data_IF_600594913115
#
_entry.id   IF_600594913115
#
_cell.length_a   1.000
_cell.length_b   1.000
_cell.length_c   1.000
_cell.angle_alpha   90.00
_cell.angle_beta   90.00
_cell.angle_gamma   90.00
#
_symmetry.space_group_name_H-M   'P 1'
#
loop_
_entity.id
_entity.type
_entity.pdbx_description
1 polymer ?
#
# COMPACT_ATOMS: atom_id res chain seq x y z
N UNK A 1 -25.69 -47.61 -44.62
CA UNK A 1 -25.68 -46.09 -44.87
C UNK A 1 -25.23 -45.40 -43.53
N UNK A 2 -24.11 -44.62 -43.58
CA UNK A 2 -23.72 -44.28 -42.48
C UNK A 2 -24.08 -42.89 -41.87
N UNK A 3 -24.11 -42.33 -40.59
CA UNK A 3 -24.84 -41.09 -40.20
C UNK A 3 -24.86 -41.33 -38.59
N UNK A 4 -23.92 -41.26 -37.57
CA UNK A 4 -23.46 -39.85 -37.02
C UNK A 4 -23.70 -39.74 -35.60
N UNK A 5 -23.45 -40.83 -34.98
CA UNK A 5 -23.52 -40.55 -33.25
C UNK A 5 -22.24 -39.56 -33.03
N UNK A 6 -22.47 -38.91 -33.19
CA UNK A 6 -21.44 -37.37 -32.12
C UNK A 6 -21.34 -37.81 -31.06
N UNK A 7 -20.92 -38.31 -30.24
CA UNK A 7 -20.79 -38.28 -29.01
C UNK A 7 -19.97 -36.88 -28.86
N UNK A 8 -20.46 -36.05 -28.36
CA UNK A 8 -19.89 -34.97 -27.56
C UNK A 8 -19.21 -35.31 -26.44
N UNK A 9 -17.69 -35.73 -26.38
CA UNK A 9 -17.13 -35.94 -25.17
C UNK A 9 -17.50 -34.62 -24.42
N UNK A 10 -18.16 -34.41 -23.13
CA UNK A 10 -17.70 -33.16 -22.23
C UNK A 10 -16.06 -33.41 -22.05
N UNK A 11 -15.22 -32.37 -22.59
CA UNK A 11 -14.18 -32.11 -22.14
C UNK A 11 -14.21 -32.02 -20.58
N UNK A 12 -13.72 -32.59 -19.69
CA UNK A 12 -13.83 -33.08 -18.40
C UNK A 12 -12.58 -32.00 -18.54
N UNK A 13 -12.76 -30.46 -18.18
CA UNK A 13 -11.71 -30.06 -17.39
C UNK A 13 -11.29 -30.06 -16.23
N UNK A 14 -10.22 -30.67 -16.07
CA UNK A 14 -9.84 -31.44 -14.58
C UNK A 14 -9.68 -30.42 -13.84
N UNK A 15 -10.25 -29.87 -13.03
CA UNK A 15 -9.47 -28.81 -12.17
C UNK A 15 -8.75 -29.27 -11.20
N UNK A 16 -7.28 -28.19 -11.20
CA UNK A 16 -5.75 -28.44 -10.69
C UNK A 16 -6.51 -28.99 -8.75
N UNK A 17 -6.02 -30.14 -8.74
CA UNK A 17 -6.08 -30.99 -7.81
C UNK A 17 -4.75 -30.61 -6.65
N UNK A 18 -4.96 -30.27 -5.87
CA UNK A 18 -3.73 -30.06 -5.16
C UNK A 18 -3.94 -30.94 -3.73
N UNK A 19 -2.67 -31.01 -3.00
CA UNK A 19 -3.04 -31.67 -1.51
C UNK A 19 -3.19 -30.58 0.00
N UNK A 20 -3.73 -30.77 0.45
CA UNK A 20 -4.12 -30.22 1.36
C UNK A 20 -2.61 -29.34 2.14
N UNK A 21 -1.44 -30.22 1.94
CA UNK A 21 -0.39 -29.97 2.23
C UNK A 21 0.45 -28.73 1.66
N UNK A 22 -0.06 -28.71 -0.05
CA UNK A 22 0.42 -28.27 -0.73
C UNK A 22 -0.45 -26.46 -0.84
N UNK A 23 -1.79 -26.48 -0.48
CA UNK A 23 -2.69 -25.72 -0.24
C UNK A 23 -2.45 -24.55 1.14
N UNK A 24 -1.93 -25.06 1.96
CA UNK A 24 -1.26 -24.65 3.30
C UNK A 24 -0.33 -24.11 3.08
N UNK A 25 0.96 -24.39 2.55
CA UNK A 25 2.23 -24.31 1.98
C UNK A 25 2.35 -23.06 1.52
N UNK A 26 1.00 -22.52 0.58
CA UNK A 26 0.59 -21.66 -0.60
C UNK A 26 0.36 -20.60 0.42
N UNK A 27 -0.69 -20.80 1.15
CA UNK A 27 -1.26 -19.69 2.08
C UNK A 27 -0.21 -19.05 2.92
N UNK A 28 0.79 -19.70 3.74
CA UNK A 28 2.01 -19.53 4.34
C UNK A 28 2.57 -18.48 3.40
N UNK A 29 2.81 -18.88 2.04
CA UNK A 29 3.53 -17.96 0.88
C UNK A 29 3.32 -16.77 0.58
N UNK A 30 1.84 -16.68 0.85
CA UNK A 30 1.00 -15.42 0.47
C UNK A 30 0.99 -14.46 1.60
N UNK A 31 0.92 -15.01 3.02
CA UNK A 31 0.71 -14.60 4.20
C UNK A 31 1.97 -13.67 4.30
N UNK A 32 3.42 -14.68 4.12
CA UNK A 32 4.41 -13.96 4.64
C UNK A 32 5.27 -12.99 3.27
N UNK A 33 4.72 -13.24 2.33
CA UNK A 33 4.31 -11.96 0.80
C UNK A 33 3.88 -10.66 1.50
N UNK A 34 2.24 -10.85 1.85
CA UNK A 34 1.89 -9.72 2.30
C UNK A 34 2.69 -8.86 3.64
N UNK A 35 3.48 -9.84 4.26
CA UNK A 35 3.77 -9.15 5.66
C UNK A 35 5.18 -8.21 5.53
N UNK A 36 5.30 -8.59 4.42
CA UNK A 36 7.16 -8.11 3.76
C UNK A 36 6.20 -6.34 3.49
N UNK A 37 5.17 -6.72 2.65
CA UNK A 37 5.18 -5.25 2.30
C UNK A 37 3.95 -4.45 3.20
N UNK A 38 3.48 -5.20 3.94
CA UNK A 38 2.38 -4.68 4.39
C UNK A 38 2.84 -3.56 6.38
N UNK A 39 4.42 -4.30 6.75
CA UNK A 39 4.99 -4.67 7.93
C UNK A 39 3.97 -5.53 9.10
N UNK A 40 3.45 -6.51 8.67
CA UNK A 40 2.68 -7.23 9.72
C UNK A 40 1.85 -6.60 10.58
N UNK A 41 0.66 -5.75 9.59
CA UNK A 41 -0.39 -5.17 9.97
C UNK A 41 -1.72 -5.99 9.36
N UNK A 42 -2.00 -6.73 10.35
CA UNK A 42 -3.64 -7.41 9.83
C UNK A 42 -4.54 -6.83 9.22
N UNK A 43 -4.65 -5.31 9.24
CA UNK A 43 -5.80 -4.70 8.71
C UNK A 43 -6.95 -4.38 9.44
N UNK A 44 -7.24 -4.97 10.77
CA UNK A 44 -8.32 -4.83 11.81
C UNK A 44 -8.44 -3.82 12.46
N UNK A 45 -7.04 -3.25 12.89
CA UNK A 45 -7.45 -2.10 14.06
C UNK A 45 -6.42 -1.03 14.20
N UNK A 46 -6.92 0.15 13.99
CA UNK A 46 -6.04 1.52 14.66
C UNK A 46 -4.20 0.75 15.20
N UNK A 47 -3.73 1.57 14.36
CA UNK A 47 -2.08 0.99 14.90
C UNK A 47 -1.89 1.86 15.76
N UNK A 48 -3.14 3.19 16.07
CA UNK A 48 -2.49 4.66 17.15
C UNK A 48 -2.16 4.15 18.18
N UNK A 49 -3.09 3.35 18.92
CA UNK A 49 -2.78 2.62 20.56
C UNK A 49 -1.80 1.84 20.53
N UNK A 50 -0.84 1.68 19.85
CA UNK A 50 0.46 0.57 19.69
C UNK A 50 1.24 2.01 19.36
N UNK A 51 1.76 2.97 19.16
CA UNK A 51 2.38 3.87 19.10
C UNK A 51 3.31 4.19 17.87
N UNK A 52 4.44 4.82 18.21
CA UNK A 52 4.89 4.43 16.53
C UNK A 52 5.90 3.56 15.98
N UNK A 53 5.31 2.83 15.26
CA UNK A 53 5.69 1.46 15.10
C UNK A 53 7.06 1.64 14.19
N UNK A 54 8.01 0.21 14.72
CA UNK A 54 9.53 0.70 13.81
C UNK A 54 9.06 0.34 12.42
N UNK A 55 8.16 -0.69 11.58
CA UNK A 55 7.46 -0.12 10.23
C UNK A 55 6.31 -0.53 10.51
N UNK A 56 5.52 0.03 9.85
CA UNK A 56 3.78 0.74 9.33
C UNK A 56 3.61 0.57 8.03
N UNK A 57 2.73 0.31 7.14
CA UNK A 57 2.26 0.45 6.34
C UNK A 57 1.35 1.98 5.66
N UNK A 58 1.65 2.73 5.60
CA UNK A 58 1.43 4.03 5.74
C UNK A 58 0.54 4.93 4.31
N UNK A 59 -0.76 4.80 4.57
CA UNK A 59 -0.86 5.76 3.60
C UNK A 59 -1.79 7.01 3.73
N UNK A 60 -1.76 7.81 2.19
CA UNK A 60 -2.14 8.86 2.25
C UNK A 60 -3.14 9.85 1.58
N UNK A 61 -4.70 10.06 2.43
CA UNK A 61 -5.57 10.07 1.73
C UNK A 61 -5.59 11.84 0.89
N UNK A 62 -5.68 11.52 -0.17
CA UNK A 62 -5.47 13.45 -1.08
C UNK A 62 -6.70 14.04 -0.65
N UNK A 63 -7.73 13.18 -0.82
CA UNK A 63 -9.27 13.60 -0.24
C UNK A 63 -9.65 14.57 0.83
N UNK A 64 -8.70 13.88 1.93
CA UNK A 64 -9.31 14.47 3.51
C UNK A 64 -8.16 15.28 3.59
N UNK A 65 -6.87 15.26 3.48
CA UNK A 65 -5.62 16.15 3.59
C UNK A 65 -4.77 16.59 2.21
N UNK A 66 -5.38 17.24 0.82
CA UNK A 66 -4.43 17.39 0.02
C UNK A 66 -3.23 17.63 0.03
N UNK A 67 -2.80 18.42 1.28
CA UNK A 67 -1.42 19.43 1.90
C UNK A 67 -0.57 17.74 2.04
N UNK A 68 -0.82 16.91 1.48
CA UNK A 68 0.16 15.41 2.22
C UNK A 68 0.81 15.66 3.74
N UNK A 69 0.21 16.15 5.12
CA UNK A 69 0.68 16.30 5.98
C UNK A 69 0.10 15.37 7.50
N UNK A 70 -0.46 14.46 6.85
CA UNK A 70 -0.86 13.12 7.34
C UNK A 70 -0.76 12.06 6.93
N UNK A 71 -1.00 10.96 7.68
CA UNK A 71 -0.88 9.78 7.09
C UNK A 71 -1.91 8.44 7.53
N UNK A 72 -2.40 7.36 7.19
CA UNK A 72 -3.24 6.65 8.04
C UNK A 72 -2.73 5.18 7.85
N UNK A 73 -2.94 4.52 8.40
CA UNK A 73 -2.80 3.28 8.86
C UNK A 73 -3.60 1.97 8.07
N UNK A 74 -3.10 0.98 7.51
CA UNK A 74 -4.01 0.44 6.66
C UNK A 74 -5.55 0.10 7.25
N UNK A 75 -5.66 -0.44 8.42
CA UNK A 75 -7.01 -0.67 8.90
C UNK A 75 -7.97 0.81 8.94
N UNK A 76 -7.17 1.93 8.87
CA UNK A 76 -8.16 3.29 8.58
C UNK A 76 -8.40 3.16 7.38
N UNK A 77 -7.03 3.02 6.48
CA UNK A 77 -7.62 3.09 5.14
C UNK A 77 -8.59 2.34 4.35
N UNK A 78 -8.86 1.24 5.07
CA UNK A 78 -10.08 0.15 4.94
C UNK A 78 -11.41 0.64 5.58
N UNK A 79 -11.52 1.23 6.44
CA UNK A 79 -12.66 1.52 7.69
C UNK A 79 -12.75 2.58 7.60
N UNK A 80 -12.51 3.83 7.25
CA UNK A 80 -12.43 5.08 7.47
C UNK A 80 -11.99 6.19 6.13
N UNK A 81 -11.54 5.34 5.16
CA UNK A 81 -10.97 6.21 3.87
C UNK A 81 -11.58 5.56 2.53
N UNK A 82 -12.83 4.38 2.65
CA UNK A 82 -12.53 3.44 1.75
C UNK A 82 -14.09 5.01 0.68
N UNK A 83 -13.09 4.45 -0.73
CA UNK A 83 -14.12 5.10 -1.43
C UNK A 83 -13.49 6.70 -1.84
N UNK A 84 -12.38 7.00 -1.32
CA UNK A 84 -11.40 7.98 -1.40
C UNK A 84 -10.21 8.36 -2.12
N UNK A 85 -9.77 9.08 -2.55
CA UNK A 85 -8.89 9.25 -3.10
C UNK A 85 -7.89 8.98 -2.39
N UNK A 86 -6.67 7.88 -2.08
CA UNK A 86 -5.67 7.48 -1.10
C UNK A 86 -4.65 6.66 -1.83
N UNK A 87 -3.37 7.28 -1.77
CA UNK A 87 -2.16 7.16 -2.14
C UNK A 87 -1.39 5.90 -1.38
N UNK A 88 -0.59 4.89 -1.60
CA UNK A 88 -0.60 4.11 -0.56
C UNK A 88 1.49 4.21 -0.80
N UNK A 89 1.79 4.97 0.70
CA UNK A 89 3.25 4.82 1.01
C UNK A 89 3.91 3.84 1.53
N UNK A 90 3.86 2.73 1.46
CA UNK A 90 4.26 1.70 1.78
C UNK A 90 4.74 1.73 3.11
N UNK A 91 6.03 0.83 3.62
CA UNK A 91 6.18 0.80 5.02
C UNK A 91 7.09 2.28 5.29
N UNK A 92 6.81 2.80 6.16
CA UNK A 92 7.43 3.72 7.05
C UNK A 92 7.92 3.65 8.62
N UNK A 93 8.95 3.90 9.13
CA UNK A 93 9.33 3.91 10.35
C UNK A 93 8.87 5.17 11.19
N UNK A 94 8.57 4.46 12.31
CA UNK A 94 8.28 5.37 13.72
C UNK A 94 7.40 6.60 13.41
N UNK A 95 6.34 5.24 12.62
CA UNK A 95 5.12 6.70 12.36
C UNK A 95 4.24 5.97 13.18
N UNK A 96 2.86 6.79 13.72
CA UNK A 96 1.87 7.01 14.22
C UNK A 96 0.31 7.45 13.53
N UNK A 97 -0.34 6.03 13.46
CA UNK A 97 -1.76 6.94 12.34
C UNK A 97 -1.97 8.31 13.06
N UNK A 98 -2.36 8.99 11.80
CA UNK A 98 -3.08 10.12 12.41
C UNK A 98 -4.21 10.31 12.25
N UNK A 99 -5.43 9.24 11.28
CA UNK A 99 -6.60 9.04 11.32
C UNK A 99 -7.45 9.87 12.33
N UNK A 100 -8.40 10.82 11.76
CA UNK A 100 -9.20 11.26 13.11
C UNK A 100 -8.72 12.40 13.98
N UNK A 101 -7.40 12.83 13.49
CA UNK A 101 -6.97 13.97 14.62
C UNK A 101 -7.21 15.38 14.11
N UNK A 102 -6.72 16.29 14.51
CA UNK A 102 -7.09 17.43 14.01
C UNK A 102 -6.96 18.10 12.67
N UNK A 103 -6.09 17.15 11.78
CA UNK A 103 -5.62 17.13 10.54
C UNK A 103 -6.70 16.69 9.64
N UNK A 104 -8.12 16.20 9.97
CA UNK A 104 -9.15 15.41 9.32
C UNK A 104 -10.23 16.72 9.72
N UNK A 105 -10.15 17.61 9.96
CA UNK A 105 -11.60 18.59 9.83
C UNK A 105 -12.16 18.48 10.58
N UNK A 106 -11.95 17.39 11.82
CA UNK A 106 -13.24 17.00 12.74
C UNK A 106 -13.88 15.95 12.92
N UNK A 107 -13.23 15.07 11.52
CA UNK A 107 -14.11 13.92 11.40
C UNK A 107 -13.52 12.86 11.77
N UNK A 108 -13.64 12.02 13.07
CA UNK A 108 -13.09 11.14 13.83
C UNK A 108 -12.71 9.29 13.45
N UNK A 109 -11.59 9.20 13.72
CA UNK A 109 -11.67 8.07 13.31
C UNK A 109 -12.44 6.71 13.90
N UNK A 110 -13.17 6.10 12.95
CA UNK A 110 -13.93 4.96 13.46
C UNK A 110 -13.81 3.58 14.06
N UNK A 111 -12.23 3.69 14.24
CA UNK A 111 -12.12 2.29 14.82
C UNK A 111 -11.14 2.65 16.15
N UNK A 112 -10.40 4.10 16.55
CA UNK A 112 -9.77 4.55 17.83
C UNK A 112 -10.22 5.85 17.59
N UNK A 113 -11.53 6.32 17.90
CA UNK A 113 -11.70 7.94 18.13
C UNK A 113 -10.86 8.70 19.11
N UNK A 114 -10.20 8.32 20.14
CA UNK A 114 -9.58 9.41 21.54
C UNK A 114 -8.08 9.25 20.37
N UNK A 115 -7.71 10.84 20.41
CA UNK A 115 -6.36 10.61 20.11
C UNK A 115 -5.81 11.92 20.38
N UNK A 116 -4.38 12.03 20.36
CA UNK A 116 -4.33 13.21 20.33
C UNK A 116 -4.41 13.94 19.03
N UNK A 117 -3.53 15.57 19.48
CA UNK A 117 -4.46 16.31 18.13
C UNK A 117 -3.75 16.12 16.89
N UNK A 118 -2.22 16.06 17.39
CA UNK A 118 -1.01 15.99 16.63
C UNK A 118 0.31 14.46 16.77
N UNK A 119 0.57 14.25 15.92
CA UNK A 119 1.84 13.17 16.39
C UNK A 119 3.25 13.69 15.87
N UNK A 120 3.63 14.72 16.93
CA UNK A 120 5.13 15.13 16.46
C UNK A 120 6.06 14.83 16.14
N UNK A 121 6.36 13.59 16.13
CA UNK A 121 7.51 12.52 16.07
C UNK A 121 7.27 12.16 14.17
N UNK A 122 5.95 12.07 13.85
CA UNK A 122 5.82 11.79 12.41
C UNK A 122 6.25 12.64 11.31
N UNK A 123 6.55 11.96 10.40
CA UNK A 123 7.95 12.84 9.17
C UNK A 123 7.21 12.79 7.63
N UNK A 124 6.85 13.93 7.16
CA UNK A 124 5.86 13.99 5.94
C UNK A 124 6.85 15.06 5.05
N UNK A 125 6.97 13.65 3.84
CA UNK A 125 7.67 13.87 2.71
C UNK A 125 6.72 14.42 1.74
N UNK A 126 7.43 14.64 0.18
CA UNK A 126 6.42 14.71 -0.59
C UNK A 126 5.53 13.87 -1.32
N UNK A 127 6.20 12.42 -1.00
CA UNK A 127 4.88 11.07 -1.59
C UNK A 127 3.43 11.60 -0.68
N UNK A 128 3.50 12.43 0.87
CA UNK A 128 2.45 12.14 0.69
C UNK A 128 0.89 13.11 0.36
N UNK A 129 1.78 13.93 -0.85
CA UNK A 129 0.64 14.54 -1.62
C UNK A 129 0.49 13.97 -3.26
N UNK A 130 1.17 12.56 -3.18
CA UNK A 130 1.34 11.92 -4.36
C UNK A 130 2.06 12.42 -5.09
N UNK A 131 3.30 13.43 -4.72
CA UNK A 131 4.29 13.51 -5.90
C UNK A 131 5.89 12.39 -5.11
N UNK A 132 6.91 12.25 -6.36
CA UNK A 132 7.50 11.95 -5.96
C UNK A 132 9.09 12.03 -7.08
N UNK A 133 10.17 11.37 -6.86
CA UNK A 133 11.57 11.61 -7.16
C UNK A 133 11.85 13.09 -7.05
N UNK A 134 13.03 13.78 -7.40
CA UNK A 134 13.57 14.62 -7.59
C UNK A 134 12.52 15.80 -8.79
N UNK A 135 11.82 14.93 -9.55
CA UNK A 135 11.28 15.65 -10.91
C UNK A 135 9.77 15.92 -9.95
N UNK A 136 9.54 16.09 -8.98
CA UNK A 136 8.02 15.71 -8.36
C UNK A 136 6.93 15.64 -9.11
N UNK A 137 6.81 14.29 -9.93
CA UNK A 137 5.88 13.79 -10.84
C UNK A 137 5.02 13.17 -10.14
N UNK A 138 3.97 12.74 -10.24
CA UNK A 138 2.65 11.71 -9.91
C UNK A 138 3.10 9.94 -10.12
N UNK A 139 2.77 9.81 -9.37
CA UNK A 139 2.56 8.11 -9.44
C UNK A 139 1.19 7.34 -9.53
N UNK A 140 0.97 6.76 -10.82
CA UNK A 140 1.08 6.61 -12.04
C UNK A 140 1.25 8.07 -12.25
N UNK A 141 2.51 7.82 -13.17
CA UNK A 141 2.69 9.42 -14.24
C UNK A 141 1.42 9.70 -15.24
N UNK A 142 0.71 10.15 -15.71
CA UNK A 142 -0.75 10.03 -16.57
C UNK A 142 0.00 10.79 -17.96
N UNK A 143 1.15 11.41 -17.82
CA UNK A 143 1.77 11.70 -19.03
C UNK A 143 2.98 10.81 -19.92
N UNK A 144 2.98 10.05 -18.89
CA UNK A 144 4.31 8.76 -19.17
C UNK A 144 3.80 7.69 -19.94
N UNK A 145 4.61 7.29 -20.92
CA UNK A 145 4.05 6.37 -22.01
C UNK A 145 3.96 4.92 -21.23
N UNK A 146 5.03 4.38 -20.44
CA UNK A 146 5.39 3.54 -19.49
C UNK A 146 5.42 3.39 -18.15
N UNK A 147 4.92 3.20 -17.01
CA UNK A 147 5.55 3.26 -15.81
C UNK A 147 6.60 2.57 -15.38
N UNK A 148 7.85 3.12 -15.07
CA UNK A 148 8.93 2.55 -14.63
C UNK A 148 8.79 2.38 -12.81
N UNK A 149 9.40 1.28 -12.50
CA UNK A 149 9.60 0.95 -11.35
C UNK A 149 10.44 2.03 -10.78
N UNK A 150 10.21 2.06 -9.11
CA UNK A 150 10.91 3.19 -8.08
C UNK A 150 11.14 2.86 -7.01
N UNK A 151 12.77 3.16 -6.70
CA UNK A 151 13.08 2.99 -5.52
C UNK A 151 13.18 4.06 -4.52
N UNK A 152 12.39 2.84 -3.22
CA UNK A 152 12.74 4.16 -2.05
C UNK A 152 14.28 3.78 -1.22
N UNK A 153 14.52 5.16 -0.76
CA UNK A 153 15.58 5.23 -0.65
C UNK A 153 15.26 4.90 1.33
N UNK A 154 15.89 4.63 1.86
CA UNK A 154 16.32 3.96 2.91
C UNK A 154 16.31 5.11 4.10
N UNK A 155 16.99 5.73 3.78
CA UNK A 155 17.12 7.12 4.59
C UNK A 155 15.86 8.15 4.60
N UNK A 156 15.38 8.66 3.56
CA UNK A 156 14.18 9.61 4.04
C UNK A 156 13.16 9.53 3.49
N UNK A 157 13.20 8.25 3.19
CA UNK A 157 11.74 7.41 2.49
C UNK A 157 11.06 7.90 1.30
N UNK A 158 11.57 8.49 0.66
CA UNK A 158 11.21 9.16 -0.66
C UNK A 158 11.42 8.18 -1.63
N UNK A 159 10.80 7.98 -2.50
CA UNK A 159 11.14 7.33 -3.79
C UNK A 159 11.15 7.91 -4.91
N UNK A 160 11.95 7.31 -5.51
CA UNK A 160 13.16 7.63 -6.54
C UNK A 160 12.64 6.78 -8.10
N UNK A 161 12.75 7.78 -9.45
CA UNK A 161 13.08 7.03 -10.17
C UNK A 161 14.47 6.34 -10.87
N UNK A 162 15.05 4.90 -10.65
CA UNK A 162 16.14 4.62 -11.30
C UNK A 162 17.19 5.74 -11.71
N UNK A 163 16.74 6.41 -13.09
CA UNK A 163 17.70 7.64 -13.63
C UNK A 163 18.08 8.83 -12.80
N UNK A 164 17.03 8.86 -11.66
CA UNK A 164 16.94 10.33 -11.11
C UNK A 164 17.63 10.41 -10.02
N UNK A 165 18.40 8.62 -9.34
CA UNK A 165 19.05 8.88 -8.18
C UNK A 165 20.59 9.32 -8.53
N UNK A 166 21.09 9.86 -9.81
CA UNK A 166 22.47 10.43 -9.30
C UNK A 166 23.17 9.21 -9.58
N UNK A 167 23.29 7.86 -9.97
CA UNK A 167 24.11 7.07 -10.60
C UNK A 167 24.28 6.72 -11.38
N UNK A 168 25.10 7.49 -12.25
CA UNK A 168 25.36 7.04 -13.66
C UNK A 168 25.81 6.05 -14.27
N UNK A 169 24.92 5.90 -14.52
CA UNK A 169 24.77 3.88 -15.74
C UNK A 169 26.33 4.05 -15.77
N UNK A 170 26.31 2.50 -15.02
CA UNK A 170 27.85 2.17 -14.75
C UNK A 170 27.00 0.87 -16.39
N UNK A 171 26.96 1.82 -17.50
CA UNK A 171 27.06 0.80 -18.52
C UNK A 171 28.57 0.18 -18.82
N UNK A 172 28.68 -1.10 -18.76
CA UNK A 172 29.66 -2.06 -19.42
C UNK A 172 29.13 -3.13 -19.89
#
# INVERSE_FOLDING_TARGET
>A
MAGDGTDAAFEDEVEPTVTISEYMEGIEAEELEADLVLGGDDGNECTYDAGYLKRQAVFSCLTCVPDGVAGVCTACCLACHDGHEVVELWTKRNFRCDCGNSKFGGHLCKLSPEKDPENPANSYNQNFKGSYCTCSRPYPDPEAKEQVEMIQCCICEDWFHEDHIGLDSMEK
#
